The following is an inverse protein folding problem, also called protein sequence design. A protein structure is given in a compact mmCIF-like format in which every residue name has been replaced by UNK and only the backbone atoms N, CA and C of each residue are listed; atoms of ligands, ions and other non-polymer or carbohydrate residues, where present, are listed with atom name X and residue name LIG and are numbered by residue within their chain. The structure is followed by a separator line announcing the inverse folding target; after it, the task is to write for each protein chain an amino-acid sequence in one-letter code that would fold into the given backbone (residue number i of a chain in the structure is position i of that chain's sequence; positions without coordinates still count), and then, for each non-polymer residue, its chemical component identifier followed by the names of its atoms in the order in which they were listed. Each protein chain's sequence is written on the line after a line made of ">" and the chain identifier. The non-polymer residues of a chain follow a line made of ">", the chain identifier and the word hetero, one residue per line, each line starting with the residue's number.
data_IF_340432653982
#
_entry.id   IF_340432653982
#
_cell.length_a   1.000
_cell.length_b   1.000
_cell.length_c   1.000
_cell.angle_alpha   90.00
_cell.angle_beta   90.00
_cell.angle_gamma   90.00
#
_symmetry.space_group_name_H-M   'P 1'
#
loop_
_entity.id
_entity.type
_entity.pdbx_description
1 polymer ?
#
# COMPACT_ATOMS: atom_id res chain seq x y z
N UNK A 1 5.66 15.58 -17.41
CA UNK A 1 5.08 15.81 -15.81
C UNK A 1 4.38 14.04 -15.45
N UNK A 2 4.49 14.11 -14.52
CA UNK A 2 3.64 12.97 -13.63
C UNK A 2 2.10 13.67 -13.55
N UNK A 3 1.41 12.85 -13.67
CA UNK A 3 -0.37 13.32 -13.67
C UNK A 3 -0.75 13.67 -12.62
N UNK A 4 -0.92 14.82 -11.83
CA UNK A 4 -1.36 14.82 -10.39
C UNK A 4 -2.65 14.00 -10.37
N UNK A 5 -3.52 13.15 -11.04
CA UNK A 5 -4.19 12.15 -10.65
C UNK A 5 -3.66 11.13 -9.93
N UNK A 6 -2.58 10.38 -10.56
CA UNK A 6 -1.96 9.39 -10.03
C UNK A 6 -1.69 9.16 -8.43
N UNK A 7 -1.99 10.77 -7.94
CA UNK A 7 -1.54 10.34 -6.52
C UNK A 7 -2.59 10.91 -5.49
N UNK A 8 -3.80 11.18 -6.06
CA UNK A 8 -4.78 11.67 -5.15
C UNK A 8 -5.28 11.05 -4.25
N UNK A 9 -5.05 9.63 -4.26
CA UNK A 9 -5.30 8.62 -3.27
C UNK A 9 -4.08 8.45 -1.92
N UNK A 10 -2.80 9.10 -2.33
CA UNK A 10 -1.38 8.76 -1.75
C UNK A 10 -1.76 9.34 -0.26
N UNK A 11 -1.59 8.82 0.58
CA UNK A 11 -1.32 9.24 2.18
C UNK A 11 0.37 9.67 2.15
N UNK A 12 1.01 10.82 3.53
CA UNK A 12 2.13 10.63 3.78
C UNK A 12 2.37 9.08 4.47
N UNK A 13 1.60 8.53 5.21
CA UNK A 13 1.75 7.25 5.52
C UNK A 13 1.79 6.49 4.19
N UNK A 14 1.61 6.16 3.44
CA UNK A 14 1.85 5.52 1.98
C UNK A 14 3.21 5.29 1.81
N UNK A 15 3.51 7.19 1.74
CA UNK A 15 5.35 7.30 1.30
C UNK A 15 6.18 6.85 2.00
N UNK A 16 5.74 6.93 3.30
CA UNK A 16 6.69 6.51 4.48
C UNK A 16 6.81 5.15 4.82
N UNK A 17 5.84 4.45 4.55
CA UNK A 17 5.73 2.59 4.26
C UNK A 17 6.36 2.44 3.04
N UNK A 18 5.93 2.95 2.17
CA UNK A 18 7.04 2.78 1.17
C UNK A 18 8.60 2.83 0.62
N UNK A 19 8.75 4.01 1.36
CA UNK A 19 10.35 4.22 1.99
C UNK A 19 11.23 3.25 2.54
N UNK A 20 10.42 2.36 3.70
CA UNK A 20 10.62 1.39 4.35
C UNK A 20 10.50 -0.02 3.47
N UNK A 21 9.17 -0.58 2.75
CA UNK A 21 9.28 -1.38 1.99
C UNK A 21 10.38 -1.69 0.64
N UNK A 22 10.51 -0.57 -0.29
CA UNK A 22 11.26 -0.59 -1.21
C UNK A 22 12.58 -1.19 -1.22
N UNK A 23 13.02 -0.51 0.01
CA UNK A 23 15.15 -1.57 -0.16
C UNK A 23 14.82 -3.00 0.27
N UNK A 24 14.01 -3.49 0.85
CA UNK A 24 13.41 -4.57 1.15
C UNK A 24 13.02 -5.46 -0.13
N UNK A 25 12.12 -5.17 -1.05
CA UNK A 25 11.70 -5.50 -2.51
C UNK A 25 12.79 -5.77 -3.02
N UNK A 26 13.50 -4.84 -3.28
CA UNK A 26 14.80 -4.75 -3.96
C UNK A 26 15.30 -6.06 -3.51
N UNK A 27 15.91 -5.97 -2.15
CA UNK A 27 16.91 -7.42 -1.85
C UNK A 27 15.75 -8.75 -2.17
N UNK A 28 14.77 -8.41 -1.98
CA UNK A 28 13.99 -9.78 -2.19
C UNK A 28 13.98 -10.33 -3.78
N UNK A 29 14.11 -9.46 -4.71
CA UNK A 29 14.28 -9.82 -6.13
C UNK A 29 15.59 -10.08 -6.68
N UNK A 30 16.89 -9.27 -5.81
CA UNK A 30 18.12 -9.89 -6.23
C UNK A 30 18.24 -11.40 -5.43
N UNK A 31 17.56 -11.89 -4.17
CA UNK A 31 17.43 -13.66 -4.02
C UNK A 31 16.63 -13.72 -4.51
N UNK A 32 15.85 -13.72 -5.24
CA UNK A 32 14.08 -14.56 -5.99
C UNK A 32 13.33 -14.72 -4.88
N UNK A 33 13.00 -14.84 -4.02
CA UNK A 33 12.14 -14.44 -2.82
C UNK A 33 11.24 -13.97 -2.88
N UNK A 34 9.89 -14.43 -2.05
CA UNK A 34 8.56 -13.79 -1.92
C UNK A 34 7.92 -13.98 -0.46
N UNK A 35 7.38 -12.55 -0.18
CA UNK A 35 7.21 -12.66 1.21
C UNK A 35 5.50 -12.65 0.97
N UNK A 36 4.99 -12.84 2.66
CA UNK A 36 3.69 -12.58 2.87
C UNK A 36 3.67 -11.10 2.81
N UNK A 37 2.01 -10.53 2.96
CA UNK A 37 2.27 -9.36 3.67
C UNK A 37 2.16 -9.20 4.95
N UNK A 38 2.09 -9.82 5.53
CA UNK A 38 2.78 -10.08 7.32
C UNK A 38 4.20 -10.62 7.56
N UNK A 39 4.42 -10.95 6.77
CA UNK A 39 6.35 -11.13 6.87
C UNK A 39 7.01 -9.74 6.48
N UNK A 40 6.48 -9.30 5.09
CA UNK A 40 6.94 -7.94 4.62
C UNK A 40 7.02 -6.84 5.99
N UNK A 41 5.93 -6.77 6.76
CA UNK A 41 5.63 -5.95 8.14
C UNK A 41 6.50 -6.31 8.88
N UNK A 42 6.31 -7.37 9.17
CA UNK A 42 7.22 -7.87 10.65
C UNK A 42 9.06 -7.38 10.07
N UNK A 43 9.56 -7.83 8.77
CA UNK A 43 10.74 -8.06 8.50
C UNK A 43 10.93 -6.04 8.80
N UNK A 44 10.20 -5.47 7.93
CA UNK A 44 10.47 -4.35 8.00
C UNK A 44 10.42 -3.54 9.31
N UNK A 45 9.36 -3.80 10.53
CA UNK A 45 9.43 -3.89 11.77
C UNK A 45 10.78 -4.05 12.64
N UNK A 46 11.33 -4.85 12.17
CA UNK A 46 12.94 -5.46 12.90
C UNK A 46 13.61 -4.36 12.19
N UNK A 47 13.61 -4.23 11.22
CA UNK A 47 14.49 -3.54 10.16
C UNK A 47 14.63 -1.91 10.77
N UNK A 48 13.42 -1.18 11.07
CA UNK A 48 13.52 0.06 11.26
C UNK A 48 12.69 -0.01 12.90
N UNK A 49 13.56 -0.74 13.61
CA UNK A 49 12.68 -0.45 15.31
C UNK A 49 12.80 0.97 15.90
N UNK A 50 13.29 2.17 15.48
CA UNK A 50 12.84 3.67 15.58
C UNK A 50 11.49 4.42 15.13
N UNK A 51 11.47 4.06 13.78
CA UNK A 51 10.12 4.55 13.08
C UNK A 51 8.95 4.27 13.46
N UNK A 52 8.26 5.07 14.07
CA UNK A 52 7.10 4.50 14.87
C UNK A 52 5.75 3.90 13.76
N UNK A 53 5.75 4.54 12.37
CA UNK A 53 4.61 4.63 11.45
C UNK A 53 5.29 3.38 10.91
N UNK A 54 6.02 2.60 10.85
CA UNK A 54 6.92 1.06 10.67
C UNK A 54 5.85 0.23 11.34
N UNK A 55 6.48 0.72 12.97
CA UNK A 55 5.87 -0.17 13.88
C UNK A 55 4.73 0.11 13.74
N UNK A 56 3.41 0.64 13.56
CA UNK A 56 1.80 0.81 13.70
C UNK A 56 1.39 0.29 12.18
N UNK A 57 2.30 -0.57 11.35
CA UNK A 57 2.12 -0.81 9.70
C UNK A 57 1.14 -2.24 10.03
N UNK A 58 0.13 -2.03 9.15
CA UNK A 58 -0.67 -3.65 9.49
C UNK A 58 -0.53 -4.26 8.16
N UNK A 59 -0.64 -5.68 8.04
CA UNK A 59 -0.90 -6.36 6.43
C UNK A 59 -2.04 -6.03 6.31
N UNK A 60 -2.93 -5.56 6.31
CA UNK A 60 -4.43 -5.42 5.85
C UNK A 60 -4.28 -3.90 4.92
N UNK A 61 -3.04 -3.16 5.31
CA UNK A 61 -3.54 -1.78 4.11
C UNK A 61 -1.95 -1.71 3.66
N UNK A 62 -1.14 -2.86 3.61
CA UNK A 62 -0.19 -3.15 2.87
C UNK A 62 -0.33 -3.05 1.66
N UNK A 63 -1.17 -3.64 0.98
CA UNK A 63 -1.67 -3.50 -0.48
C UNK A 63 -1.67 -2.58 -1.07
N UNK A 64 -2.48 -0.98 -0.05
CA UNK A 64 -2.48 0.37 -0.82
C UNK A 64 -0.65 0.70 -0.93
N UNK A 65 -0.34 0.56 0.05
CA UNK A 65 1.36 1.28 0.32
C UNK A 65 2.21 0.69 -0.45
N UNK A 66 1.95 -0.63 -0.84
CA UNK A 66 2.90 -0.73 -2.06
C UNK A 66 2.68 -0.48 -3.37
N UNK A 67 1.32 -0.04 -3.89
CA UNK A 67 0.74 1.03 -4.91
C UNK A 67 1.77 2.21 -4.90
N UNK A 68 2.42 3.19 -3.93
CA UNK A 68 3.96 3.85 -4.27
C UNK A 68 4.52 3.70 -4.94
N UNK A 69 5.19 2.10 -4.37
CA UNK A 69 6.36 1.27 -4.81
C UNK A 69 5.70 1.19 -6.29
N UNK A 70 5.08 0.92 -7.03
CA UNK A 70 4.28 0.75 -8.13
C UNK A 70 4.39 1.70 -8.97
N UNK A 71 4.21 3.14 -8.12
CA UNK A 71 4.25 4.35 -9.31
C UNK A 71 5.33 4.78 -9.37
N UNK A 72 6.18 4.48 -8.47
CA UNK A 72 7.70 4.76 -8.73
C UNK A 72 8.37 3.41 -9.69
N UNK A 73 8.65 2.18 -10.14
CA UNK A 73 8.62 0.92 -10.56
C UNK A 73 7.71 1.53 -12.12
N UNK A 74 6.93 1.93 -12.61
CA UNK A 74 6.08 2.18 -13.21
C UNK A 74 6.62 3.36 -14.33
N UNK A 75 7.05 4.52 -13.36
CA UNK A 75 7.44 6.07 -14.38
C UNK A 75 8.71 5.47 -14.59
N UNK A 76 9.45 4.72 -14.06
CA UNK A 76 10.73 4.25 -14.70
C UNK A 76 10.61 3.31 -15.50
N UNK A 77 9.90 2.53 -15.88
CA UNK A 77 9.60 1.56 -17.01
C UNK A 77 10.41 0.21 -16.41
N UNK A 78 10.45 -0.06 -14.73
CA UNK A 78 10.65 -1.03 -14.10
C UNK A 78 9.71 -2.02 -14.05
N UNK A 79 10.36 -3.45 -13.79
CA UNK A 79 9.71 -4.61 -13.34
C UNK A 79 8.65 -4.22 -12.15
N UNK A 80 7.49 -4.83 -11.68
CA UNK A 80 6.64 -4.43 -10.65
C UNK A 80 7.12 -5.03 -9.36
N UNK A 81 7.96 -4.64 -8.82
CA UNK A 81 8.79 -5.53 -7.42
C UNK A 81 7.14 -5.60 -6.34
N UNK A 82 6.30 -5.25 -6.99
CA UNK A 82 5.07 -5.70 -5.55
C UNK A 82 4.49 -6.98 -5.66
N UNK A 83 4.58 -7.76 -7.16
CA UNK A 83 4.34 -8.78 -7.55
C UNK A 83 5.19 -9.80 -6.58
N UNK A 84 6.00 -9.85 -5.63
CA UNK A 84 6.96 -9.90 -4.74
C UNK A 84 6.49 -10.72 -3.35
N UNK A 85 4.69 -9.88 -3.34
CA UNK A 85 4.21 -9.78 -1.79
C UNK A 85 2.89 -10.44 -2.27
N UNK A 86 3.00 -11.61 -1.65
CA UNK A 86 1.93 -12.91 -1.94
C UNK A 86 0.36 -12.65 -1.00
N UNK A 87 -0.09 -13.08 -0.75
CA UNK A 87 -1.13 -13.99 0.23
C UNK A 87 -1.14 -15.15 0.74
N UNK A 88 -1.13 -14.61 2.01
CA UNK A 88 -0.79 -16.10 3.08
C UNK A 88 -1.17 -17.22 2.60
N UNK A 89 -3.09 -17.29 2.52
CA UNK A 89 -4.17 -18.08 1.83
C UNK A 89 -4.02 -18.78 0.60
N UNK A 90 -3.82 -17.99 -0.26
CA UNK A 90 -3.96 -18.30 -1.73
C UNK A 90 -2.33 -18.54 -2.23
N UNK A 91 -1.27 -17.94 -1.80
CA UNK A 91 -0.05 -18.49 -2.38
C UNK A 91 0.41 -17.06 -3.27
N UNK A 92 -0.70 -16.52 -3.51
CA UNK A 92 -0.29 -15.72 -4.87
C UNK A 92 -0.57 -14.06 -4.00
N UNK A 93 -0.19 -13.04 -5.44
CA UNK A 93 -0.98 -11.76 -5.47
C UNK A 93 -2.27 -11.54 -5.13
N UNK A 94 -2.48 -10.40 -4.38
CA UNK A 94 -3.67 -9.83 -4.06
C UNK A 94 -4.72 -9.36 -5.04
N UNK A 95 -6.08 -9.86 -4.99
CA UNK A 95 -6.90 -9.05 -6.22
C UNK A 95 -6.94 -7.85 -6.82
N UNK A 96 -6.49 -7.09 -6.26
CA UNK A 96 -5.75 -5.91 -6.69
C UNK A 96 -5.07 -5.79 -7.74
N UNK A 97 -3.69 -6.62 -7.20
CA UNK A 97 -3.09 -6.87 -8.34
C UNK A 97 -3.41 -7.42 -9.48
N UNK A 98 -4.45 -9.50 -9.55
CA UNK A 98 -4.17 -10.14 -10.29
C UNK A 98 -5.09 -9.70 -11.17
N UNK A 99 -6.19 -8.48 -10.49
CA UNK A 99 -7.20 -7.85 -11.81
C UNK A 99 -6.80 -7.21 -13.17
N UNK A 100 -5.31 -6.73 -12.70
CA UNK A 100 -4.78 -6.23 -13.87
C UNK A 100 -3.70 -6.58 -14.77
N UNK A 101 -2.60 -7.65 -13.97
CA UNK A 101 -1.85 -8.28 -13.97
C UNK A 101 -1.59 -9.51 -14.02
N UNK A 102 -0.56 -10.40 -14.91
CA UNK A 102 -0.23 -11.64 -14.40
C UNK A 102 1.00 -12.00 -13.19
N UNK A 103 0.33 -12.40 -12.32
CA UNK A 103 1.51 -12.12 -11.42
C UNK A 103 2.80 -12.76 -11.33
N UNK A 104 2.44 -14.37 -12.38
CA UNK A 104 3.46 -15.22 -12.26
C UNK A 104 4.69 -14.53 -13.37
N UNK A 105 4.14 -13.89 -14.43
CA UNK A 105 5.01 -13.03 -15.96
C UNK A 105 5.60 -11.82 -14.97
N UNK A 106 4.55 -11.09 -14.12
CA UNK A 106 5.32 -10.21 -13.52
C UNK A 106 6.16 -10.07 -12.56
N UNK A 107 6.04 -11.50 -11.85
CA UNK A 107 7.32 -11.89 -11.02
C UNK A 107 8.77 -12.15 -11.74
N UNK A 108 8.50 -13.00 -12.84
CA UNK A 108 9.38 -14.05 -13.50
C UNK A 108 10.67 -11.88 -14.32
N UNK A 109 9.34 -11.36 -15.07
CA UNK A 109 10.36 -9.94 -15.15
C UNK A 109 11.19 -9.61 -13.78
N UNK A 110 10.60 -9.33 -12.92
CA UNK A 110 11.34 -9.16 -11.31
C UNK A 110 12.44 -9.79 -11.55
N UNK A 111 12.62 -11.17 -11.51
CA UNK A 111 13.77 -12.32 -11.36
C UNK A 111 14.57 -11.94 -12.17
N UNK A 112 14.64 -11.86 -13.21
CA UNK A 112 15.39 -11.74 -15.05
C UNK A 112 15.93 -10.32 -14.50
N UNK A 113 15.43 -9.45 -13.86
CA UNK A 113 15.89 -8.30 -14.03
C UNK A 113 17.51 -8.10 -13.16
N UNK A 114 18.19 -7.00 -13.97
CA UNK A 114 19.62 -6.71 -13.25
C UNK A 114 19.06 -5.75 -12.11
N UNK A 115 18.92 -5.91 -10.84
CA UNK A 115 18.53 -5.03 -9.50
C UNK A 115 20.17 -3.84 -9.09
N UNK A 116 20.95 -4.84 -9.81
CA UNK A 116 22.55 -4.10 -9.25
C UNK A 116 22.93 -3.23 -10.05
N UNK A 117 22.04 -2.75 -11.41
CA UNK A 117 22.38 -1.52 -12.56
C UNK A 117 21.73 -0.78 -12.23
N UNK A 118 20.59 -0.40 -11.32
CA UNK A 118 19.42 0.31 -11.07
C UNK A 118 20.00 1.34 -10.47
N UNK A 119 20.37 2.93 -10.36
CA UNK A 119 20.49 3.97 -9.99
C UNK A 119 19.41 4.18 -9.35
N UNK A 120 18.66 3.52 -7.85
CA UNK A 120 17.39 3.52 -7.29
C UNK A 120 17.11 4.91 -6.59
N UNK A 121 17.55 6.39 -7.12
CA UNK A 121 17.14 7.12 -6.11
C UNK A 121 15.71 7.67 -5.74
N UNK A 122 14.53 5.97 -5.02
CA UNK A 122 13.69 6.06 -4.64
C UNK A 122 13.67 7.51 -3.30
N UNK A 123 14.83 7.47 -2.49
CA UNK A 123 14.77 8.78 -1.55
C UNK A 123 14.33 9.99 -2.19
N UNK A 124 14.76 10.47 -3.39
CA UNK A 124 14.06 11.55 -4.64
C UNK A 124 12.77 11.33 -4.34
N UNK A 125 12.28 10.20 -5.47
CA UNK A 125 11.24 10.22 -5.42
C UNK A 125 10.03 10.26 -4.25
N UNK A 126 10.35 10.06 -2.74
CA UNK A 126 9.80 9.87 -1.46
C UNK A 126 9.94 11.17 -1.15
N UNK A 127 10.66 11.98 -0.88
CA UNK A 127 10.97 13.54 -1.03
C UNK A 127 9.56 14.18 -2.35
N UNK A 128 9.70 13.74 -3.38
CA UNK A 128 9.19 15.01 -4.20
C UNK A 128 7.72 14.50 -3.78
N UNK A 129 7.06 12.77 -3.79
CA UNK A 129 5.72 12.56 -3.59
C UNK A 129 5.46 13.16 -2.61
N UNK A 130 6.37 13.48 -0.72
CA UNK A 130 5.76 13.79 0.08
C UNK A 130 5.56 15.65 -0.01
N UNK A 131 6.03 16.35 -1.15
CA UNK A 131 5.80 17.55 -1.24
C UNK A 131 4.38 17.94 -2.42
N UNK A 132 4.18 16.83 -2.99
CA UNK A 132 2.72 16.83 -4.25
C UNK A 132 1.98 15.86 -3.75
N UNK A 133 1.88 15.67 -2.49
CA UNK A 133 0.43 14.91 -1.91
C UNK A 133 -0.45 16.02 -1.60
N UNK A 134 -1.78 15.79 -1.61
CA UNK A 134 -2.82 16.75 -0.70
C UNK A 134 -2.31 16.86 0.69
N UNK A 135 -2.31 17.77 1.37
CA UNK A 135 -2.53 17.96 2.99
C UNK A 135 -3.46 17.43 3.09
N UNK A 136 -3.69 16.20 4.19
CA UNK A 136 -4.89 15.67 5.16
C UNK A 136 -4.56 16.16 5.99
N UNK A 137 -5.46 16.12 7.09
CA UNK A 137 -5.16 16.43 8.63
C UNK A 137 -6.02 15.29 9.23
N UNK A 138 -5.05 14.71 9.59
CA UNK A 138 -5.57 13.43 10.63
C UNK A 138 -6.58 13.38 11.67
N UNK A 139 -7.08 12.47 11.46
CA UNK A 139 -8.58 12.15 12.29
C UNK A 139 -7.81 11.05 13.85
N UNK A 140 -8.32 11.97 14.72
CA UNK A 140 -8.06 10.70 15.98
C UNK A 140 -8.71 9.30 15.87
N UNK A 141 -7.98 7.95 16.46
CA UNK A 141 -8.80 6.83 16.42
C UNK A 141 -10.44 7.02 16.89
N UNK A 142 -10.48 7.48 18.17
CA UNK A 142 -11.92 7.48 18.35
C UNK A 142 -12.79 8.28 18.04
N UNK A 143 -12.71 9.74 17.14
CA UNK A 143 -13.56 10.24 16.15
C UNK A 143 -13.77 9.39 15.07
N UNK A 144 -12.45 9.05 14.55
CA UNK A 144 -12.49 7.96 13.41
C UNK A 144 -13.51 6.50 12.98
N UNK A 145 -13.56 5.57 14.10
CA UNK A 145 -14.48 5.65 14.73
C UNK A 145 -16.27 5.74 14.83
N UNK A 146 -16.38 6.81 15.22
CA UNK A 146 -17.65 7.36 15.34
C UNK A 146 -17.95 8.01 13.81
N UNK A 147 -17.01 8.40 12.98
CA UNK A 147 -17.37 8.79 11.35
C UNK A 147 -17.65 7.48 11.33
N UNK A 148 -16.72 6.42 10.74
CA UNK A 148 -17.17 4.83 10.48
C UNK A 148 -18.58 4.78 10.68
N UNK A 149 -19.05 4.45 12.03
CA UNK A 149 -19.78 4.04 12.55
C UNK A 149 -21.35 4.52 11.92
N UNK A 150 -21.31 6.19 12.09
CA UNK A 150 -22.36 6.76 11.65
C UNK A 150 -22.38 6.98 10.11
N UNK A 151 -21.29 6.33 9.15
CA UNK A 151 -21.55 6.41 7.62
C UNK A 151 -21.88 5.27 7.58
N UNK A 152 -21.49 4.16 7.96
CA UNK A 152 -22.22 2.85 7.70
C UNK A 152 -23.68 2.62 8.46
N UNK A 153 -23.95 3.65 9.68
CA UNK A 153 -25.80 3.45 9.98
C UNK A 153 -26.11 4.03 8.90
N UNK A 154 -25.68 5.17 8.05
CA UNK A 154 -26.58 5.57 7.08
C UNK A 154 -26.89 4.87 6.10
N UNK A 155 -25.81 4.50 5.62
CA UNK A 155 -25.44 3.39 4.17
C UNK A 155 -25.48 2.21 4.23
N UNK A 156 -25.58 1.49 5.23
CA UNK A 156 -25.75 -0.40 5.54
C UNK A 156 -26.43 -0.92 4.92
N UNK A 157 -27.66 -0.41 4.15
CA UNK A 157 -28.55 -1.34 2.96
C UNK A 157 -27.70 -1.10 1.57
N UNK A 158 -26.88 -0.23 1.33
CA UNK A 158 -26.15 -0.48 0.39
C UNK A 158 -24.91 -1.06 0.22
N UNK A 159 -24.12 -1.15 1.18
CA UNK A 159 -22.87 -1.37 1.50
C UNK A 159 -23.07 -2.94 1.06
N UNK A 160 -22.20 -3.71 0.46
CA UNK A 160 -21.49 -5.65 0.15
C UNK A 160 -21.42 -5.71 1.94
N UNK A 161 -21.94 -6.82 2.39
CA UNK A 161 -21.98 -8.04 3.98
C UNK A 161 -20.45 -7.27 4.10
N UNK A 162 -19.28 -7.85 3.23
CA UNK A 162 -17.79 -8.22 3.23
C UNK A 162 -16.90 -7.02 3.30
N UNK A 163 -17.66 -5.38 3.51
CA UNK A 163 -17.41 -4.46 3.76
C UNK A 163 -16.65 -4.62 5.36
N UNK A 164 -17.34 -5.21 6.56
CA UNK A 164 -16.79 -5.47 7.85
C UNK A 164 -15.92 -6.10 7.90
N UNK A 165 -14.99 -6.63 7.05
CA UNK A 165 -13.55 -7.31 6.80
C UNK A 165 -12.87 -6.16 6.95
N UNK A 166 -12.97 -5.27 6.28
CA UNK A 166 -12.23 -3.86 5.91
C UNK A 166 -12.58 -2.92 7.13
N UNK A 167 -13.08 -3.14 8.08
CA UNK A 167 -13.49 -1.61 9.28
C UNK A 167 -12.02 -1.40 9.88
N UNK A 168 -11.27 -2.34 10.30
CA UNK A 168 -9.99 -1.33 10.40
C UNK A 168 -9.17 -0.88 9.61
N UNK A 169 -9.71 -1.50 8.06
CA UNK A 169 -8.99 0.00 6.88
C UNK A 169 -9.83 1.18 6.67
N UNK A 170 -10.96 1.18 6.75
CA UNK A 170 -11.60 1.98 6.94
C UNK A 170 -11.30 3.12 7.89
N UNK A 171 -11.15 2.56 9.21
CA UNK A 171 -11.01 3.67 10.53
C UNK A 171 -9.70 4.05 9.91
N UNK A 172 -8.82 3.27 9.40
CA UNK A 172 -7.36 3.49 9.21
C UNK A 172 -6.75 5.08 8.11
N UNK A 173 -7.91 5.21 6.99
CA UNK A 173 -8.23 5.48 6.30
C UNK A 173 -8.81 7.25 6.31
N UNK A 174 -9.61 7.02 7.94
CA UNK A 174 -10.17 8.46 7.95
C UNK A 174 -9.39 8.54 9.05
N UNK A 175 -8.56 8.14 9.80
CA UNK A 175 -7.67 8.76 10.65
C UNK A 175 -6.28 9.02 9.90
N UNK A 176 -5.97 8.79 8.71
CA UNK A 176 -5.14 9.43 7.74
C UNK A 176 -5.94 10.67 7.30
N UNK A 177 -7.47 10.91 7.52
CA UNK A 177 -7.47 12.22 7.12
C UNK A 177 -8.74 11.90 5.65
N UNK A 178 -8.44 10.73 5.54
CA UNK A 178 -10.06 10.65 4.01
C UNK A 178 -11.51 10.79 4.82
N UNK A 179 -12.18 11.38 4.19
CA UNK A 179 -13.53 11.32 4.88
C UNK A 179 -14.38 9.80 4.38
N UNK A 180 -15.55 9.75 5.56
CA UNK A 180 -16.18 8.25 5.63
C UNK A 180 -16.32 8.06 4.27
N UNK A 181 -16.64 8.83 3.12
CA UNK A 181 -17.92 8.21 2.03
C UNK A 181 -16.21 7.34 1.17
N UNK A 182 -15.08 8.62 0.81
CA UNK A 182 -13.89 8.09 0.29
C UNK A 182 -13.40 6.77 1.11
N UNK A 183 -13.21 6.97 2.07
CA UNK A 183 -12.67 6.21 2.93
C UNK A 183 -13.21 4.67 2.59
N UNK A 184 -14.83 4.39 2.50
CA UNK A 184 -15.54 2.96 2.28
C UNK A 184 -15.24 2.78 0.99
N UNK A 185 -15.38 3.96 0.21
CA UNK A 185 -14.51 3.44 -1.10
C UNK A 185 -13.78 3.10 -1.82
N UNK A 186 -12.65 3.52 -0.93
CA UNK A 186 -11.17 3.16 -1.23
C UNK A 186 -11.05 1.67 -0.47
N UNK A 187 -11.42 1.29 0.30
CA UNK A 187 -11.67 -0.27 1.18
C UNK A 187 -12.27 -1.13 0.14
N UNK A 188 -13.52 -0.75 -0.27
CA UNK A 188 -14.30 -1.70 -1.27
C UNK A 188 -13.30 -1.93 -2.21
N UNK A 189 -12.28 -1.15 -3.09
CA UNK A 189 -11.36 -1.53 -4.61
C UNK A 189 -10.38 -2.51 -4.30
N UNK A 190 -10.20 -2.40 -2.55
CA UNK A 190 -8.95 -3.71 -2.33
C UNK A 190 -9.61 -5.07 -1.36
N UNK A 191 -10.94 -4.90 -1.34
CA UNK A 191 -11.80 -6.78 -1.12
C UNK A 191 -12.68 -6.94 -1.96
N UNK A 192 -12.63 -6.39 -3.06
CA UNK A 192 -13.66 -7.25 -4.04
C UNK A 192 -12.62 -7.72 -5.35
#
# INVERSE_FOLDING_TARGET
>A
MPNQVQYTNVTLVDVQLASAYYPLLIDLAKHKHCLTYGELVERARKEYPDRPVVQKAIAVSTGRRLDVVRMFTTERELPDLTSLIINKGSGECGIGFTRSFDPKAAREEVFSFDWSAVTTDFDGFVKHTETVIAPRKPVKEAKALELMAAHYQLHKASLPPSIRESRDQVVELIMEGFNPEEAFALAQQNNA
#
